data_IF_416407828782
#
_entry.id   IF_416407828782
#
_cell.length_a   1.000
_cell.length_b   1.000
_cell.length_c   1.000
_cell.angle_alpha   90.00
_cell.angle_beta   90.00
_cell.angle_gamma   90.00
#
_symmetry.space_group_name_H-M   'P 1'
#
loop_
_entity.id
_entity.type
_entity.pdbx_description
1 polymer ?
#
# COMPACT_ATOMS: atom_id res chain seq x y z
N UNK A 1 -37.18 -33.61 26.25
CA UNK A 1 -36.21 -33.95 25.64
C UNK A 1 -35.00 -32.65 25.63
N UNK A 2 -33.99 -32.44 26.23
CA UNK A 2 -33.37 -31.77 26.58
C UNK A 2 -32.34 -31.40 25.37
N UNK A 3 -32.59 -30.07 25.08
CA UNK A 3 -31.50 -29.33 23.63
C UNK A 3 -30.16 -29.20 24.84
N UNK A 4 -28.71 -29.74 24.49
CA UNK A 4 -27.46 -29.62 24.61
C UNK A 4 -27.13 -28.65 24.46
N UNK A 5 -26.79 -27.37 25.10
CA UNK A 5 -26.19 -26.16 24.80
C UNK A 5 -24.75 -26.44 23.21
N UNK A 6 -24.41 -26.33 22.28
CA UNK A 6 -23.14 -26.34 21.71
C UNK A 6 -22.48 -25.33 22.29
N UNK A 7 -21.37 -25.72 22.81
CA UNK A 7 -19.92 -25.47 23.58
C UNK A 7 -19.26 -24.45 22.73
N UNK A 8 -19.22 -23.43 23.65
CA UNK A 8 -18.81 -21.66 23.21
C UNK A 8 -17.54 -21.82 22.87
N UNK A 9 -16.71 -22.79 23.13
CA UNK A 9 -15.15 -23.09 22.63
C UNK A 9 -14.72 -22.99 21.24
N UNK A 10 -15.61 -24.07 20.53
CA UNK A 10 -15.33 -24.41 18.97
C UNK A 10 -15.30 -23.48 18.34
N UNK A 11 -16.29 -22.24 18.84
CA UNK A 11 -16.47 -21.23 17.42
C UNK A 11 -15.52 -20.46 17.44
N UNK A 12 -14.67 -20.02 18.83
CA UNK A 12 -13.62 -19.52 19.03
C UNK A 12 -12.29 -19.81 17.91
N UNK A 13 -12.05 -21.27 17.75
CA UNK A 13 -11.11 -21.83 17.08
C UNK A 13 -11.53 -21.89 15.24
N UNK A 14 -12.44 -21.91 15.36
CA UNK A 14 -12.89 -21.99 14.16
C UNK A 14 -12.87 -20.61 13.60
N UNK A 15 -13.06 -19.50 14.10
CA UNK A 15 -13.02 -17.96 13.77
C UNK A 15 -11.73 -18.00 13.54
N UNK A 16 -10.82 -18.18 14.55
CA UNK A 16 -8.95 -17.77 14.55
C UNK A 16 -8.74 -18.61 13.05
N UNK A 17 -8.98 -19.91 13.11
CA UNK A 17 -8.41 -20.51 11.45
C UNK A 17 -9.12 -20.28 10.61
N UNK A 18 -10.14 -19.94 10.45
CA UNK A 18 -10.71 -19.27 9.16
C UNK A 18 -9.70 -17.72 8.97
N UNK A 19 -9.81 -16.89 9.89
CA UNK A 19 -8.77 -15.42 9.89
C UNK A 19 -7.16 -15.91 9.47
N UNK A 20 -7.06 -17.23 9.87
CA UNK A 20 -5.50 -17.66 9.85
C UNK A 20 -5.36 -17.85 8.62
N UNK A 21 -6.44 -18.64 8.05
CA UNK A 21 -6.27 -19.21 6.68
C UNK A 21 -6.39 -18.24 5.79
N UNK A 22 -7.59 -17.67 5.63
CA UNK A 22 -7.91 -15.85 5.20
C UNK A 22 -6.44 -15.22 4.75
N UNK A 23 -5.72 -14.76 6.17
CA UNK A 23 -4.23 -14.47 6.20
C UNK A 23 -3.25 -14.91 5.32
N UNK A 24 -3.49 -16.39 5.43
CA UNK A 24 -2.21 -17.25 4.76
C UNK A 24 -2.57 -17.07 3.08
N UNK A 25 -3.45 -17.32 2.44
CA UNK A 25 -4.30 -17.16 1.26
C UNK A 25 -3.89 -15.83 0.67
N UNK A 26 -4.00 -14.36 1.86
CA UNK A 26 -3.76 -13.64 1.82
C UNK A 26 -2.26 -13.15 0.85
N UNK A 27 -1.05 -13.65 1.86
CA UNK A 27 0.38 -13.38 1.76
C UNK A 27 0.44 -14.59 0.52
N UNK A 28 -0.09 -15.50 0.03
CA UNK A 28 -0.06 -16.25 -1.05
C UNK A 28 -0.31 -15.75 -2.49
N UNK A 29 -0.93 -14.32 -2.45
CA UNK A 29 -1.64 -14.00 -3.55
C UNK A 29 -0.71 -12.51 -4.80
N UNK A 30 0.37 -12.15 -3.85
CA UNK A 30 1.24 -10.79 -4.52
C UNK A 30 2.17 -12.17 -5.26
N UNK A 31 1.64 -11.64 -6.79
CA UNK A 31 1.99 -12.15 -7.63
C UNK A 31 3.62 -11.29 -7.58
N UNK A 32 4.73 -12.08 -8.41
CA UNK A 32 6.12 -11.30 -9.12
C UNK A 32 5.93 -10.67 -10.26
N UNK A 33 6.85 -9.58 -10.13
CA UNK A 33 6.33 -8.78 -11.10
C UNK A 33 8.23 -8.27 -11.25
N UNK A 34 9.00 -9.01 -12.04
CA UNK A 34 10.59 -8.62 -11.97
C UNK A 34 10.85 -7.49 -12.92
N UNK A 35 11.80 -6.48 -12.67
CA UNK A 35 11.87 -5.22 -13.22
C UNK A 35 12.37 -5.97 -14.75
N UNK A 36 12.25 -4.59 -15.59
CA UNK A 36 12.84 -5.13 -16.98
C UNK A 36 14.00 -3.72 -17.19
N UNK A 37 14.01 -2.98 -16.30
CA UNK A 37 15.53 -1.80 -16.16
C UNK A 37 15.56 -1.86 -15.12
N UNK A 38 16.55 -0.96 -14.56
CA UNK A 38 17.68 -0.75 -13.17
C UNK A 38 16.64 0.43 -12.14
N UNK A 39 15.70 1.24 -13.48
CA UNK A 39 14.71 2.10 -12.42
C UNK A 39 13.82 1.66 -12.57
N UNK A 40 12.86 0.49 -12.76
CA UNK A 40 11.54 0.28 -12.93
C UNK A 40 11.27 -0.91 -11.88
N UNK A 41 11.98 0.03 -10.52
CA UNK A 41 11.59 -0.99 -9.37
C UNK A 41 10.12 -0.31 -8.46
N UNK A 42 10.04 0.98 -8.83
CA UNK A 42 8.92 1.55 -8.04
C UNK A 42 7.70 1.36 -9.18
N UNK A 43 7.72 1.52 -10.28
CA UNK A 43 6.80 0.42 -11.58
C UNK A 43 6.43 -0.38 -10.87
N UNK A 44 7.36 -1.48 -10.94
CA UNK A 44 7.29 -3.28 -10.91
C UNK A 44 6.37 -3.07 -9.09
N UNK A 45 6.54 -2.39 -8.17
CA UNK A 45 6.21 -2.44 -6.73
C UNK A 45 4.71 -2.00 -7.59
N UNK A 46 4.58 -1.08 -8.21
CA UNK A 46 2.94 -0.40 -8.22
C UNK A 46 2.50 -1.37 -9.03
N UNK A 47 2.89 -2.25 -9.55
CA UNK A 47 2.22 -3.29 -10.46
C UNK A 47 1.39 -4.29 -8.95
N UNK A 48 2.62 -4.96 -8.92
CA UNK A 48 2.16 -5.85 -7.27
C UNK A 48 0.98 -5.47 -6.29
N UNK A 49 1.22 -4.11 -6.28
CA UNK A 49 0.53 -3.87 -5.38
C UNK A 49 -1.04 -3.72 -5.51
N UNK A 50 -0.77 -2.82 -7.06
CA UNK A 50 -2.47 -2.85 -7.69
C UNK A 50 -3.05 -3.96 -7.89
N UNK A 51 -2.19 -5.08 -8.36
CA UNK A 51 -2.63 -6.79 -8.50
C UNK A 51 -3.48 -7.27 -7.24
N UNK A 52 -2.36 -6.86 -6.06
CA UNK A 52 -3.36 -6.88 -4.56
C UNK A 52 -4.05 -6.54 -4.50
N UNK A 53 -5.02 -5.28 -4.96
CA UNK A 53 -5.95 -4.37 -4.94
C UNK A 53 -7.16 -4.72 -5.94
N UNK A 54 -6.64 -6.21 -6.63
CA UNK A 54 -7.82 -6.07 -7.79
C UNK A 54 -7.55 -5.93 -9.01
N UNK A 55 -6.64 -4.68 -8.73
CA UNK A 55 -6.10 -3.87 -10.02
C UNK A 55 -5.52 -4.78 -11.36
N UNK A 56 -5.82 -5.07 -12.26
CA UNK A 56 -4.77 -5.76 -13.39
C UNK A 56 -4.05 -4.72 -14.09
N UNK A 57 -2.61 -4.31 -13.97
CA UNK A 57 -2.27 -3.24 -15.30
C UNK A 57 -0.69 -4.08 -15.81
N UNK A 58 -0.21 -3.57 -16.66
CA UNK A 58 0.88 -4.33 -17.13
C UNK A 58 2.06 -3.62 -16.26
N UNK A 59 3.40 -3.90 -16.70
CA UNK A 59 3.95 -2.82 -16.10
C UNK A 59 4.65 -1.89 -17.20
N UNK A 60 4.71 -2.16 -18.52
CA UNK A 60 4.71 -1.22 -19.57
C UNK A 60 3.07 -0.12 -19.18
N UNK A 61 1.99 -0.37 -19.10
CA UNK A 61 1.14 1.03 -18.65
C UNK A 61 1.22 1.46 -17.22
N UNK A 62 2.04 0.91 -16.16
CA UNK A 62 2.20 1.71 -15.28
C UNK A 62 3.42 2.44 -15.41
N UNK A 63 4.30 2.41 -16.20
CA UNK A 63 5.86 2.85 -16.28
C UNK A 63 5.59 4.06 -17.42
N UNK A 64 4.30 4.14 -17.99
CA UNK A 64 4.40 4.90 -18.99
C UNK A 64 3.31 6.58 -18.47
N UNK A 65 2.82 5.85 -17.59
CA UNK A 65 2.19 6.80 -16.30
C UNK A 65 3.24 7.42 -15.79
N UNK A 66 4.54 6.96 -15.48
CA UNK A 66 5.29 7.15 -14.49
C UNK A 66 6.15 8.20 -14.83
N UNK A 67 6.46 9.31 -14.38
CA UNK A 67 7.47 10.37 -14.75
C UNK A 67 9.02 9.69 -13.97
N UNK A 68 9.41 8.47 -15.15
CA UNK A 68 10.40 8.13 -15.07
C UNK A 68 11.59 8.71 -15.00
N UNK A 69 12.95 9.38 -13.73
CA UNK A 69 13.80 9.20 -13.98
C UNK A 69 14.90 8.25 -14.18
N UNK A 70 16.47 8.83 -14.09
CA UNK A 70 17.74 7.31 -14.23
C UNK A 70 17.48 6.73 -13.10
N UNK A 71 17.60 7.39 -11.32
CA UNK A 71 17.33 7.18 -10.74
C UNK A 71 16.04 6.52 -10.16
N UNK A 72 15.24 6.47 -10.94
CA UNK A 72 13.69 6.12 -10.51
C UNK A 72 12.69 6.67 -9.86
N UNK A 73 11.72 6.16 -9.52
CA UNK A 73 10.60 7.20 -8.72
C UNK A 73 11.09 7.53 -6.93
N UNK A 74 10.68 8.49 -6.33
CA UNK A 74 10.69 8.47 -5.59
C UNK A 74 9.42 7.97 -4.65
N UNK A 75 9.78 8.08 -3.11
CA UNK A 75 7.91 7.22 -2.45
C UNK A 75 6.75 8.42 -2.77
N UNK A 76 6.96 9.84 -3.10
CA UNK A 76 6.08 10.73 -3.63
C UNK A 76 5.38 10.55 -5.22
N UNK A 77 6.45 10.49 -5.85
CA UNK A 77 5.71 9.42 -7.26
C UNK A 77 5.16 8.26 -7.23
N UNK A 78 5.54 7.47 -6.26
CA UNK A 78 4.77 5.94 -6.33
C UNK A 78 3.61 5.85 -5.80
N UNK A 79 3.57 7.75 -4.77
CA UNK A 79 2.43 7.07 -4.09
C UNK A 79 1.45 8.11 -5.44
N UNK A 80 1.59 9.10 -5.76
CA UNK A 80 0.57 9.76 -6.44
C UNK A 80 1.16 8.62 -8.09
N UNK A 81 1.62 8.48 -8.40
CA UNK A 81 1.40 7.36 -9.58
C UNK A 81 -0.23 6.23 -9.23
N UNK A 82 0.23 5.45 -7.86
CA UNK A 82 -0.89 4.88 -7.24
C UNK A 82 -2.19 5.11 -7.16
N UNK A 83 -2.39 6.59 -6.57
CA UNK A 83 -3.18 7.68 -6.51
C UNK A 83 -4.30 7.31 -8.04
N UNK A 84 -3.16 7.59 -9.17
CA UNK A 84 -4.00 7.95 -9.98
C UNK A 84 -4.74 7.02 -10.93
N UNK A 85 -4.23 5.26 -10.16
CA UNK A 85 -4.95 3.95 -10.05
C UNK A 85 -5.74 3.62 -9.19
N UNK A 86 -6.19 4.83 -8.31
CA UNK A 86 -7.50 4.93 -7.49
C UNK A 86 -7.31 4.24 -6.36
N UNK A 87 -6.31 4.20 -6.02
CA UNK A 87 -5.32 3.60 -4.62
C UNK A 87 -5.00 4.96 -3.80
N UNK A 88 -5.86 5.47 -2.37
CA UNK A 88 -4.63 6.33 -1.41
C UNK A 88 -4.02 5.72 -1.17
N UNK A 89 -2.36 5.85 -0.75
CA UNK A 89 -1.59 5.89 -0.01
C UNK A 89 -1.02 7.01 1.05
N UNK A 90 -0.10 6.35 1.95
CA UNK A 90 0.63 6.96 2.79
C UNK A 90 1.85 6.51 3.25
N UNK A 91 2.86 7.13 3.13
CA UNK A 91 4.28 6.83 3.74
C UNK A 91 4.27 6.97 5.15
N UNK A 92 5.14 5.77 6.15
CA UNK A 92 5.08 6.19 7.59
C UNK A 92 6.23 5.19 7.97
N UNK A 93 6.99 6.10 8.98
CA UNK A 93 8.19 5.04 9.55
C UNK A 93 7.73 4.21 10.47
N UNK A 94 8.07 3.18 10.49
CA UNK A 94 8.41 2.27 11.52
C UNK A 94 9.63 1.32 11.27
N UNK A 95 9.40 0.97 12.78
CA UNK A 95 10.68 0.21 12.86
C UNK A 95 10.82 -1.26 12.06
N UNK A 96 12.01 -1.84 12.32
CA UNK A 96 12.06 -3.21 11.18
C UNK A 96 11.13 -4.42 12.44
N UNK A 97 11.33 -4.43 13.55
CA UNK A 97 10.99 -5.15 14.25
C UNK A 97 9.17 -5.54 14.36
N UNK A 98 8.63 -4.44 14.16
CA UNK A 98 7.47 -3.94 13.46
C UNK A 98 6.54 -4.19 12.41
N UNK A 99 7.71 -4.70 11.14
CA UNK A 99 7.04 -4.96 9.95
C UNK A 99 5.95 -6.48 10.15
N UNK A 100 5.93 -7.25 10.80
CA UNK A 100 4.81 -8.20 11.32
C UNK A 100 3.53 -7.20 11.13
N UNK A 101 3.49 -5.93 11.91
CA UNK A 101 2.27 -5.12 11.85
C UNK A 101 1.40 -4.59 10.66
N UNK A 102 2.44 -4.49 10.05
CA UNK A 102 2.29 -3.99 8.66
C UNK A 102 1.39 -5.16 7.62
N UNK A 103 0.40 -4.65 6.71
CA UNK A 103 -0.82 -4.62 5.95
C UNK A 103 -0.09 -5.66 5.02
N UNK A 104 -0.01 -6.61 4.47
CA UNK A 104 0.58 -7.60 3.01
C UNK A 104 0.65 -5.96 1.90
N UNK A 105 1.61 -6.56 1.13
CA UNK A 105 1.76 -5.64 -0.58
C UNK A 105 1.45 -4.15 0.19
N UNK A 106 2.61 -3.86 1.35
CA UNK A 106 3.03 -2.59 1.75
C UNK A 106 4.71 -2.41 0.63
N UNK A 107 4.83 -1.43 0.27
CA UNK A 107 5.93 -1.00 -0.14
C UNK A 107 7.58 -0.72 0.55
N UNK A 108 8.17 -1.13 0.84
CA UNK A 108 9.24 -0.68 1.65
C UNK A 108 10.40 0.02 0.98
N UNK A 109 11.01 0.96 1.82
CA UNK A 109 12.12 1.41 1.43
C UNK A 109 13.44 0.76 1.38
N UNK A 110 14.14 0.24 0.71
CA UNK A 110 15.29 -0.69 0.80
C UNK A 110 16.36 0.06 0.12
N UNK A 111 17.36 -0.78 0.80
CA UNK A 111 19.35 -0.31 0.56
C UNK A 111 19.18 1.29 0.27
N UNK A 112 18.76 2.42 0.37
CA UNK A 112 18.66 3.80 0.61
C UNK A 112 18.11 4.27 -1.02
N UNK A 113 17.90 3.23 -1.75
CA UNK A 113 18.09 3.44 -3.26
C UNK A 113 16.86 2.39 -4.18
N UNK A 114 16.27 1.38 -3.07
CA UNK A 114 15.40 0.84 -3.95
C UNK A 114 14.17 0.56 -2.84
N UNK A 115 13.13 -0.11 -4.02
CA UNK A 115 11.67 -0.35 -3.32
C UNK A 115 11.83 -1.68 -3.57
N UNK A 116 10.73 -2.55 -2.46
CA UNK A 116 10.76 -3.87 -2.63
C UNK A 116 9.25 -4.00 -2.39
N UNK A 117 8.15 -5.20 -2.35
CA UNK A 117 7.35 -5.14 -1.44
C UNK A 117 7.22 -6.38 -0.47
N UNK A 118 6.83 -5.74 0.70
CA UNK A 118 6.73 -6.89 1.74
C UNK A 118 5.21 -7.62 1.39
N UNK A 119 5.57 -9.18 1.40
CA UNK A 119 4.23 -9.83 1.58
C UNK A 119 4.10 -10.28 2.89
N UNK A 120 4.78 -11.00 3.86
CA UNK A 120 4.38 -11.75 4.90
C UNK A 120 5.81 -10.93 6.07
N UNK A 121 5.39 -10.73 6.76
CA UNK A 121 6.38 -11.10 8.27
C UNK A 121 6.06 -10.95 9.78
N UNK A 122 6.89 -11.89 10.35
CA UNK A 122 6.77 -12.49 11.90
C UNK A 122 7.71 -11.91 12.55
N UNK A 123 7.65 -12.10 13.67
CA UNK A 123 9.25 -11.93 14.56
C UNK A 123 10.23 -11.78 14.27
N UNK A 124 9.99 -12.81 13.46
CA UNK A 124 11.57 -13.87 12.81
C UNK A 124 11.76 -13.24 11.40
N UNK A 125 11.06 -13.31 10.83
CA UNK A 125 11.33 -13.26 9.34
C UNK A 125 10.20 -12.75 8.80
N UNK A 126 11.11 -12.01 7.38
CA UNK A 126 10.17 -11.29 6.51
C UNK A 126 10.22 -12.00 5.50
N UNK A 127 9.05 -11.89 4.24
CA UNK A 127 9.42 -12.21 3.07
C UNK A 127 8.65 -11.63 2.45
N UNK A 128 9.64 -10.69 1.25
CA UNK A 128 9.16 -9.79 0.28
C UNK A 128 9.62 -10.34 -1.15
N UNK A 129 8.80 -9.27 -1.89
CA UNK A 129 9.56 -8.84 -3.48
C UNK A 129 10.17 -8.19 -3.58
N UNK A 130 11.45 -8.75 -4.08
CA UNK A 130 12.11 -7.82 -4.90
C UNK A 130 12.15 -7.27 -6.22
N UNK A 131 11.79 -6.56 -6.75
CA UNK A 131 11.71 -6.46 -8.48
C UNK A 131 12.81 -6.96 -9.04
N UNK A 132 14.59 -6.70 -8.32
CA UNK A 132 15.49 -7.35 -9.09
C UNK A 132 15.78 -8.60 -9.31
N UNK A 133 15.16 -9.52 -8.20
CA UNK A 133 15.69 -11.27 -7.86
C UNK A 133 14.24 -11.98 -7.66
N UNK A 134 13.27 -11.44 -7.34
CA UNK A 134 11.75 -12.00 -6.98
C UNK A 134 11.97 -12.26 -5.54
N UNK A 135 11.28 -13.50 -5.12
CA UNK A 135 10.41 -13.28 -3.78
C UNK A 135 11.79 -13.51 -2.89
N UNK A 136 12.08 -13.06 -1.63
CA UNK A 136 13.22 -13.74 -1.03
C UNK A 136 12.51 -13.72 0.74
N UNK A 137 12.77 -14.52 1.48
CA UNK A 137 12.35 -14.46 2.78
C UNK A 137 13.73 -14.12 3.50
N UNK A 138 14.09 -13.60 4.29
CA UNK A 138 15.21 -12.68 5.17
C UNK A 138 14.30 -12.99 6.93
N UNK A 139 15.36 -13.05 7.32
CA UNK A 139 15.74 -12.98 8.94
C UNK A 139 15.23 -11.39 9.30
N UNK A 140 14.89 -11.26 10.07
CA UNK A 140 14.31 -9.92 10.63
C UNK A 140 15.54 -9.33 11.29
N UNK A 141 16.94 -9.79 10.89
CA UNK A 141 18.16 -8.93 11.69
C UNK A 141 18.46 -8.55 10.15
N UNK A 142 18.52 -9.72 8.99
CA UNK A 142 19.02 -9.58 7.82
C UNK A 142 18.08 -8.43 7.14
N UNK A 143 16.98 -7.93 7.12
CA UNK A 143 16.27 -7.21 6.99
C UNK A 143 16.32 -5.29 7.46
N UNK A 144 16.82 -5.92 8.59
CA UNK A 144 16.94 -4.62 9.51
C UNK A 144 19.06 -3.62 8.72
N UNK A 145 19.60 -4.79 7.94
CA UNK A 145 20.59 -4.28 7.37
C UNK A 145 20.12 -3.37 6.19
N UNK A 146 18.80 -3.87 5.57
CA UNK A 146 18.78 -3.19 4.25
C UNK A 146 17.47 -2.13 4.46
N UNK A 147 16.40 -2.48 5.22
CA UNK A 147 15.44 -1.61 5.54
C UNK A 147 15.70 0.09 5.54
N UNK A 148 14.99 1.04 5.14
CA UNK A 148 15.63 2.16 5.14
C UNK A 148 14.08 2.89 5.97
N UNK A 149 13.76 2.28 7.09
CA UNK A 149 12.44 2.38 8.27
C UNK A 149 11.29 3.27 7.98
N UNK A 150 11.05 3.17 6.18
CA UNK A 150 10.06 3.89 5.51
C UNK A 150 9.21 2.78 4.75
N UNK A 151 7.83 2.74 5.01
CA UNK A 151 6.83 2.03 4.40
C UNK A 151 5.75 2.81 3.65
N UNK A 152 5.23 2.59 2.31
CA UNK A 152 3.83 2.95 2.10
C UNK A 152 3.43 1.97 1.96
N UNK A 153 2.15 2.33 2.55
CA UNK A 153 0.55 1.71 2.84
C UNK A 153 -0.39 2.26 1.80
N UNK A 154 -1.04 1.25 1.59
CA UNK A 154 -2.25 1.63 0.08
C UNK A 154 -3.82 0.72 1.08
N UNK A 155 -4.43 1.70 0.56
CA UNK A 155 -5.95 1.16 0.84
C UNK A 155 -6.70 1.93 -0.56
N UNK A 156 -7.94 1.55 -1.03
CA UNK A 156 -8.79 2.18 -1.90
C UNK A 156 -9.19 3.31 -1.80
N UNK A 157 -9.08 3.95 -2.73
CA UNK A 157 -9.77 5.37 -2.76
C UNK A 157 -10.95 5.31 -2.43
N UNK A 158 -12.04 6.08 -1.29
CA UNK A 158 -13.49 5.83 -1.24
C UNK A 158 -13.85 6.85 -2.28
N UNK A 159 -14.78 6.87 -3.56
CA UNK A 159 -15.56 7.71 -4.10
C UNK A 159 -15.69 8.56 -2.98
N UNK A 160 -15.98 9.92 -3.12
CA UNK A 160 -16.76 10.81 -2.61
C UNK A 160 -17.98 10.13 -2.36
N UNK A 161 -18.73 10.67 -1.16
CA UNK A 161 -20.17 10.44 -0.81
C UNK A 161 -20.31 11.67 -1.61
N UNK A 162 -21.59 11.38 -2.22
CA UNK A 162 -22.41 11.75 -3.05
C UNK A 162 -23.21 13.14 -1.88
N UNK A 163 -22.64 13.09 -0.91
CA UNK A 163 -23.63 14.05 0.44
C UNK A 163 -22.39 14.99 0.83
N UNK A 164 -21.27 15.27 -0.22
CA UNK A 164 -20.86 16.92 -0.15
C UNK A 164 -21.91 17.50 -0.39
N UNK A 165 -22.79 18.18 0.30
CA UNK A 165 -23.23 19.34 0.31
C UNK A 165 -22.94 20.80 -0.59
N UNK A 166 -24.06 20.85 -1.30
CA UNK A 166 -23.35 21.85 -2.33
C UNK A 166 -24.31 23.17 -1.29
N UNK A 167 -22.65 23.92 -0.83
CA UNK A 167 -22.82 25.14 -0.26
C UNK A 167 -23.16 26.39 -0.92
N UNK A 168 -24.00 26.45 -0.48
CA UNK A 168 -24.95 27.58 -1.14
C UNK A 168 -24.25 28.64 -1.73
N UNK A 169 -24.55 28.88 -3.07
CA UNK A 169 -24.25 30.13 -3.76
C UNK A 169 -25.63 31.17 -3.83
N UNK A 170 -25.49 32.14 -3.41
CA UNK A 170 -26.16 33.01 -3.16
C UNK A 170 -26.80 33.73 -1.92
N UNK A 171 -27.08 34.79 -1.29
CA UNK A 171 -26.23 36.05 -1.82
C UNK A 171 -26.92 36.82 -0.29
N UNK A 172 -26.11 38.12 -0.72
CA UNK A 172 -26.63 39.35 -0.73
C UNK A 172 -25.47 40.89 -0.80
N UNK A 173 -26.34 41.64 -1.56
CA UNK A 173 -25.56 42.84 -1.97
C UNK A 173 -26.45 44.15 -1.35
N UNK A 174 -25.30 44.72 -0.48
CA UNK A 174 -25.40 46.40 -1.00
C UNK A 174 -24.00 47.43 0.00
N UNK A 175 -23.41 47.63 -0.90
CA UNK A 175 -23.07 49.38 -0.68
C UNK A 175 -22.05 49.76 0.42
N UNK A 176 -20.90 50.37 -0.08
CA UNK A 176 -20.63 51.77 0.88
C UNK A 176 -19.53 51.88 -0.13
N UNK A 177 -19.67 53.28 -0.98
CA UNK A 177 -19.24 54.38 -1.50
C UNK A 177 -17.60 54.62 -0.70
N UNK A 178 -16.36 55.61 -1.27
CA UNK A 178 -15.65 56.01 -1.58
C UNK A 178 -14.04 55.10 -0.72
N UNK A 179 -13.25 55.57 -1.35
CA UNK A 179 -12.50 56.69 -1.46
C UNK A 179 -11.28 56.81 -2.78
N UNK A 180 -11.27 57.77 -3.53
CA UNK A 180 -10.39 58.06 -4.27
C UNK A 180 -8.69 57.61 -3.40
N UNK A 181 -7.71 57.24 -4.71
CA UNK A 181 -6.23 58.11 -5.00
C UNK A 181 -5.09 56.98 -4.02
N UNK A 182 -4.44 56.77 -4.67
CA UNK A 182 -3.12 56.65 -5.02
C UNK A 182 -2.49 55.45 -6.10
#
# INVERSE_FOLDING_TARGET
MRYEKADVGTVGVLARWNTLIGRLVEEIKVRVVLQERTNDCGPACGVMVLARHGRRVSLESVRQRADLRPDGLSAREILNLLESYGLAGRAVRVAVSNLHRLPPACILFWKQSHFVVLVAANKRRATIIDPAIGRVRLSIAEAERHYGGVAILFQEKKAPSSDAEEGDAEGEISASTNLSGL
#
